data_IF_394139160583
#
_entry.id   IF_394139160583
#
_cell.length_a   1.000
_cell.length_b   1.000
_cell.length_c   1.000
_cell.angle_alpha   90.00
_cell.angle_beta   90.00
_cell.angle_gamma   90.00
#
_symmetry.space_group_name_H-M   'P 1'
#
loop_
_entity.id
_entity.type
_entity.pdbx_description
1 polymer ?
#
# COMPACT_ATOMS: atom_id res chain seq x y z
N UNK A 1 8.26 -25.12 37.86
CA UNK A 1 7.54 -24.13 37.42
C UNK A 1 5.91 -24.23 37.84
N UNK A 2 5.36 -25.12 36.57
CA UNK A 2 3.56 -25.68 36.74
C UNK A 2 3.12 -25.48 38.17
N UNK A 3 3.58 -26.81 39.08
CA UNK A 3 3.00 -26.70 40.27
C UNK A 3 2.87 -25.89 41.17
N UNK A 4 3.50 -24.95 40.81
CA UNK A 4 3.90 -23.95 41.94
C UNK A 4 2.82 -22.72 41.36
N UNK A 5 2.48 -22.96 39.73
CA UNK A 5 1.33 -21.80 39.70
C UNK A 5 -0.33 -22.85 39.96
N UNK A 6 -0.13 -23.98 39.70
CA UNK A 6 -1.57 -24.60 39.69
C UNK A 6 -1.76 -24.66 41.55
N UNK A 7 -1.07 -24.42 42.25
CA UNK A 7 -1.15 -24.51 43.93
C UNK A 7 -1.12 -23.30 43.99
N UNK A 8 -0.87 -22.07 43.74
CA UNK A 8 -1.34 -20.54 43.88
C UNK A 8 0.07 -20.08 45.17
N UNK A 9 1.09 -20.64 44.41
CA UNK A 9 2.38 -20.43 45.82
C UNK A 9 3.31 -19.22 44.63
N UNK A 10 3.39 -17.99 44.81
CA UNK A 10 4.31 -16.98 44.46
C UNK A 10 5.97 -17.39 44.47
N UNK A 11 5.97 -17.71 45.72
CA UNK A 11 7.29 -18.03 45.85
C UNK A 11 7.85 -18.50 45.33
N UNK A 12 7.34 -19.88 45.71
CA UNK A 12 7.88 -21.31 44.83
C UNK A 12 7.89 -21.14 43.65
N UNK A 13 7.38 -20.60 42.81
CA UNK A 13 7.08 -20.07 41.55
C UNK A 13 8.44 -19.39 40.95
N UNK A 14 8.82 -18.19 41.88
CA UNK A 14 9.44 -17.41 41.73
C UNK A 14 10.98 -17.74 42.07
N UNK A 15 11.00 -18.61 43.17
CA UNK A 15 12.03 -19.40 42.59
C UNK A 15 12.28 -20.97 42.02
N UNK A 16 11.60 -21.15 41.05
CA UNK A 16 11.31 -22.28 40.23
C UNK A 16 12.17 -21.13 38.69
N UNK A 17 11.38 -20.25 38.85
CA UNK A 17 11.63 -19.31 37.32
C UNK A 17 12.89 -19.15 37.09
N UNK A 18 13.50 -18.87 38.33
CA UNK A 18 14.74 -17.90 38.71
C UNK A 18 16.55 -19.46 37.95
N UNK A 19 15.35 -20.42 38.23
CA UNK A 19 16.52 -21.96 37.79
C UNK A 19 16.18 -22.82 36.89
N UNK A 20 14.43 -23.04 36.27
CA UNK A 20 13.91 -23.40 34.66
C UNK A 20 14.25 -22.68 33.64
N UNK A 21 14.29 -22.98 32.68
CA UNK A 21 14.17 -22.67 31.65
C UNK A 21 12.60 -22.46 30.90
N UNK A 22 12.22 -21.45 30.55
CA UNK A 22 10.78 -21.03 30.05
C UNK A 22 10.77 -21.76 29.17
N UNK A 23 9.73 -22.45 29.19
CA UNK A 23 8.85 -23.48 28.25
C UNK A 23 7.85 -22.73 27.76
N UNK A 24 7.40 -23.30 26.06
CA UNK A 24 5.40 -22.86 25.62
C UNK A 24 4.96 -23.59 26.73
N UNK A 25 5.07 -24.59 27.10
CA UNK A 25 3.52 -25.06 28.20
C UNK A 25 3.72 -24.46 29.18
N UNK A 26 4.78 -23.69 29.81
CA UNK A 26 5.01 -22.83 31.27
C UNK A 26 3.97 -21.47 30.55
N UNK A 27 4.48 -21.17 29.70
CA UNK A 27 4.03 -20.02 28.92
C UNK A 27 2.47 -20.28 28.85
N UNK A 28 2.14 -20.87 27.85
CA UNK A 28 0.64 -21.44 27.84
C UNK A 28 -0.73 -21.18 29.14
N UNK A 29 0.07 -22.10 29.95
CA UNK A 29 -0.27 -21.93 31.42
C UNK A 29 -0.48 -20.70 32.11
N UNK A 30 0.75 -20.13 32.17
CA UNK A 30 0.58 -18.64 32.84
C UNK A 30 -0.57 -17.89 31.54
N UNK A 31 -1.01 -17.51 30.82
CA UNK A 31 -2.02 -17.23 29.64
C UNK A 31 -3.48 -17.47 30.39
N UNK A 32 -3.47 -19.21 30.28
CA UNK A 32 -4.74 -19.70 30.25
C UNK A 32 -5.04 -19.43 31.80
N UNK A 33 -4.12 -19.59 33.54
CA UNK A 33 -4.66 -18.92 34.52
C UNK A 33 -4.72 -17.67 35.11
N UNK A 34 -4.84 -17.01 33.71
CA UNK A 34 -5.04 -15.10 34.35
C UNK A 34 -4.18 -15.05 35.37
N UNK A 35 -3.44 -15.67 35.83
CA UNK A 35 -3.00 -15.07 37.42
C UNK A 35 -1.87 -13.92 37.32
N UNK A 36 -2.14 -12.52 36.81
CA UNK A 36 -1.63 -11.56 37.11
C UNK A 36 0.11 -11.87 37.60
N UNK A 37 -0.21 -11.56 39.20
CA UNK A 37 0.84 -11.93 39.39
C UNK A 37 2.05 -12.85 39.65
N UNK A 38 1.54 -14.08 38.92
CA UNK A 38 2.83 -15.27 38.19
C UNK A 38 3.08 -14.44 36.82
N UNK A 39 2.47 -13.47 36.03
CA UNK A 39 2.66 -12.49 35.16
C UNK A 39 4.05 -12.28 35.31
N UNK A 40 3.72 -11.07 36.20
CA UNK A 40 4.83 -10.09 36.93
C UNK A 40 5.91 -10.94 37.12
N UNK A 41 6.15 -11.92 38.15
CA UNK A 41 6.85 -12.68 38.48
C UNK A 41 7.67 -13.28 37.97
N UNK A 42 7.31 -13.82 36.65
CA UNK A 42 7.94 -14.36 34.82
C UNK A 42 8.44 -13.18 34.00
N UNK A 43 7.44 -12.31 33.76
CA UNK A 43 8.55 -11.40 33.22
C UNK A 43 9.87 -10.28 33.89
N UNK A 44 9.74 -10.41 35.08
CA UNK A 44 10.63 -9.88 36.14
C UNK A 44 12.14 -10.99 35.66
N UNK A 45 11.62 -12.40 35.92
CA UNK A 45 12.46 -13.05 36.23
C UNK A 45 13.43 -13.43 34.43
N UNK A 46 12.84 -13.70 33.90
CA UNK A 46 12.98 -13.60 32.28
C UNK A 46 13.27 -12.24 31.49
N UNK A 47 14.13 -12.42 30.75
CA UNK A 47 14.30 -10.97 29.78
C UNK A 47 13.67 -11.09 28.70
N UNK A 48 12.84 -10.08 28.66
CA UNK A 48 12.34 -9.85 27.14
C UNK A 48 10.78 -11.24 27.10
N UNK A 49 10.24 -11.64 27.79
CA UNK A 49 9.18 -12.92 27.33
C UNK A 49 8.00 -12.20 26.97
N UNK A 50 7.52 -10.59 27.24
CA UNK A 50 6.28 -10.07 26.76
C UNK A 50 6.01 -9.87 25.67
N UNK A 51 7.06 -10.26 24.47
CA UNK A 51 6.19 -10.29 22.59
C UNK A 51 5.72 -12.28 23.07
N UNK A 52 6.47 -13.10 23.51
CA UNK A 52 5.78 -14.27 23.43
C UNK A 52 4.41 -14.58 24.26
N UNK A 53 4.57 -14.06 25.23
CA UNK A 53 3.39 -14.10 26.29
C UNK A 53 2.13 -13.13 25.96
N UNK A 54 2.52 -11.97 25.00
CA UNK A 54 1.62 -11.13 24.00
C UNK A 54 0.79 -11.82 22.63
N UNK A 55 1.93 -13.00 22.23
CA UNK A 55 1.07 -13.75 20.57
C UNK A 55 0.64 -14.60 21.48
N UNK A 56 0.67 -15.26 22.54
CA UNK A 56 -0.11 -16.47 23.43
C UNK A 56 -1.35 -16.01 23.51
N UNK A 57 -1.41 -14.59 24.38
CA UNK A 57 -2.44 -13.81 24.57
C UNK A 57 -3.34 -13.23 23.75
N UNK A 58 -2.73 -12.93 22.47
CA UNK A 58 -3.58 -12.54 21.86
C UNK A 58 -4.35 -13.71 20.76
N UNK A 59 -3.95 -15.00 20.88
CA UNK A 59 -4.07 -16.27 19.94
C UNK A 59 -5.50 -16.82 20.83
N UNK A 60 -5.68 -16.75 21.76
CA UNK A 60 -6.68 -16.95 22.89
C UNK A 60 -7.30 -15.41 23.47
N UNK A 61 -7.10 -14.64 22.34
CA UNK A 61 -8.10 -13.54 23.03
C UNK A 61 -8.29 -12.82 24.73
N UNK A 62 -7.10 -13.59 25.36
CA UNK A 62 -7.02 -13.22 26.62
C UNK A 62 -6.96 -11.74 27.68
N UNK A 63 -7.99 -10.95 27.48
CA UNK A 63 -8.08 -9.20 27.67
C UNK A 63 -7.38 -9.06 28.97
N UNK A 64 -7.39 -9.52 29.92
CA UNK A 64 -7.10 -9.38 30.97
C UNK A 64 -5.79 -9.22 31.40
N UNK A 65 -5.49 -10.43 30.46
CA UNK A 65 -3.61 -10.45 30.65
C UNK A 65 -2.61 -9.77 29.41
N UNK A 66 -3.78 -9.36 28.53
CA UNK A 66 -3.36 -7.99 27.43
C UNK A 66 -3.22 -7.03 27.92
N UNK A 67 -4.18 -6.55 28.92
CA UNK A 67 -4.18 -4.97 29.35
C UNK A 67 -3.41 -5.16 30.15
N UNK A 68 -3.32 -6.23 31.16
CA UNK A 68 -1.90 -6.23 32.10
C UNK A 68 -0.49 -6.11 31.22
N UNK A 69 -0.48 -6.80 30.55
CA UNK A 69 0.91 -6.86 29.69
C UNK A 69 1.38 -5.61 29.31
N UNK A 70 -0.11 -4.66 28.21
CA UNK A 70 0.65 -3.54 27.72
C UNK A 70 0.58 -2.37 28.79
N UNK A 71 -0.16 -2.39 29.68
CA UNK A 71 0.42 -1.13 31.23
C UNK A 71 1.76 -0.97 31.15
N UNK A 72 1.95 -2.49 31.46
CA UNK A 72 3.67 -2.75 32.00
C UNK A 72 4.41 -2.59 30.78
N UNK A 73 4.28 -2.65 29.35
CA UNK A 73 5.47 -2.97 28.62
C UNK A 73 4.72 -1.56 27.44
N UNK A 74 6.04 -0.50 27.14
CA UNK A 74 5.52 0.51 26.13
C UNK A 74 5.71 -0.48 24.39
N UNK A 75 7.27 -1.42 24.40
CA UNK A 75 7.52 -1.88 23.44
C UNK A 75 6.43 -3.07 22.79
N UNK A 76 4.98 -3.66 23.87
CA UNK A 76 4.68 -4.28 23.20
C UNK A 76 3.50 -3.95 22.67
N UNK A 77 3.41 -2.05 22.63
CA UNK A 77 2.24 -1.88 21.93
C UNK A 77 3.05 -1.63 20.58
N UNK A 78 4.21 -1.63 20.21
CA UNK A 78 4.63 -1.61 18.87
C UNK A 78 4.70 -2.82 18.19
N UNK A 79 5.04 -4.31 19.14
CA UNK A 79 4.30 -5.19 18.28
C UNK A 79 2.94 -5.79 18.08
N UNK A 80 2.01 -5.35 19.14
CA UNK A 80 0.59 -5.52 18.67
C UNK A 80 0.05 -4.58 17.67
N UNK A 81 0.83 -3.72 16.97
CA UNK A 81 0.77 -3.39 15.77
C UNK A 81 1.04 -3.26 14.57
N UNK A 82 1.85 -4.35 14.77
CA UNK A 82 2.85 -5.33 13.70
C UNK A 82 1.92 -6.97 13.81
N UNK A 83 0.86 -6.96 14.39
CA UNK A 83 0.53 -8.30 14.10
C UNK A 83 -1.06 -8.48 14.81
N UNK A 84 -1.87 -7.43 14.99
CA UNK A 84 -2.92 -7.40 14.81
C UNK A 84 -3.80 -6.53 13.81
N UNK A 85 -4.37 -7.13 12.24
CA UNK A 85 -5.53 -6.09 11.82
C UNK A 85 -7.08 -6.86 12.39
N UNK A 86 -6.77 -7.29 13.82
CA UNK A 86 -8.18 -7.65 14.70
C UNK A 86 -8.85 -6.26 15.49
N UNK A 87 -9.49 -5.72 14.61
CA UNK A 87 -10.42 -4.06 15.55
C UNK A 87 -11.33 -4.92 16.20
N UNK A 88 -11.94 -6.10 16.05
CA UNK A 88 -12.67 -6.66 17.30
C UNK A 88 -12.16 -6.40 18.80
N UNK A 89 -10.59 -7.33 18.99
CA UNK A 89 -10.01 -7.73 19.95
C UNK A 89 -9.30 -6.65 20.46
N UNK A 90 -8.93 -5.41 19.48
CA UNK A 90 -8.50 -3.93 20.56
C UNK A 90 -10.25 -3.22 21.21
N UNK A 91 -11.18 -3.21 20.47
CA UNK A 91 -11.89 -2.82 20.93
C UNK A 91 -12.63 -2.97 22.21
N UNK A 92 -11.89 -4.27 22.82
CA UNK A 92 -12.38 -5.38 24.41
C UNK A 92 -11.23 -4.62 25.14
N UNK A 93 -9.81 -4.22 24.61
CA UNK A 93 -8.91 -4.03 26.00
C UNK A 93 -9.22 -2.58 26.37
N UNK A 94 -8.88 -2.35 27.92
CA UNK A 94 -9.35 -1.26 28.60
C UNK A 94 -8.36 0.16 27.88
N UNK A 95 -8.81 1.04 28.20
CA UNK A 95 -8.34 2.40 28.45
C UNK A 95 -7.08 3.05 29.01
N UNK A 96 -6.24 3.00 29.31
CA UNK A 96 -5.61 3.74 28.46
C UNK A 96 -5.09 2.79 26.89
N UNK A 97 -4.82 1.62 27.22
CA UNK A 97 -4.25 0.85 26.25
C UNK A 97 -5.09 0.53 25.07
N UNK A 98 -6.76 0.90 24.88
CA UNK A 98 -7.11 1.30 23.98
C UNK A 98 -7.18 2.77 22.70
N UNK A 99 -6.51 3.71 23.62
CA UNK A 99 -6.18 4.90 23.18
C UNK A 99 -5.01 4.68 22.33
N UNK A 100 -3.44 4.21 23.37
CA UNK A 100 -2.39 4.17 22.25
C UNK A 100 -2.50 3.85 20.92
N UNK A 101 -2.99 2.58 21.02
CA UNK A 101 -3.23 1.64 19.42
C UNK A 101 -4.21 2.94 18.29
N UNK A 102 -5.30 3.23 18.91
CA UNK A 102 -5.75 4.64 17.94
C UNK A 102 -4.70 5.39 17.19
N UNK A 103 -3.85 5.75 17.77
CA UNK A 103 -2.65 6.16 17.24
C UNK A 103 -1.76 6.28 16.49
N UNK A 104 -1.55 4.53 16.30
CA UNK A 104 -1.08 4.03 15.33
C UNK A 104 -1.57 3.67 14.54
N UNK A 105 -2.76 2.82 13.85
CA UNK A 105 -3.70 2.25 13.14
C UNK A 105 -4.15 3.04 12.42
N UNK A 106 -3.70 2.97 10.99
CA UNK A 106 -4.48 3.73 9.70
C UNK A 106 -5.89 3.20 9.61
N UNK A 107 -6.79 2.62 10.41
CA UNK A 107 -7.85 2.25 10.07
C UNK A 107 -8.63 2.35 11.31
N UNK A 108 -8.65 2.94 11.90
CA UNK A 108 -8.59 3.36 13.86
C UNK A 108 -10.40 3.65 13.91
N UNK A 109 -10.90 4.07 12.82
CA UNK A 109 -12.09 4.73 12.53
C UNK A 109 -13.17 3.98 13.30
N UNK A 110 -13.50 2.71 12.82
CA UNK A 110 -14.63 2.11 13.59
C UNK A 110 -14.61 2.41 15.01
N UNK A 111 -13.13 2.14 15.35
CA UNK A 111 -12.93 1.57 16.70
C UNK A 111 -12.81 3.08 17.67
N UNK A 112 -12.56 4.40 17.00
CA UNK A 112 -12.66 5.64 17.59
C UNK A 112 -14.51 6.04 17.73
N UNK A 113 -15.40 5.76 16.55
CA UNK A 113 -16.43 6.13 16.89
C UNK A 113 -17.09 5.10 18.12
N UNK A 114 -16.21 3.81 18.89
CA UNK A 114 -17.29 3.06 19.71
C UNK A 114 -16.46 3.81 20.96
N UNK A 115 -15.71 4.60 21.28
CA UNK A 115 -15.52 5.65 22.54
C UNK A 115 -16.09 6.40 22.68
N UNK A 116 -16.59 6.55 24.46
CA UNK A 116 -17.34 7.31 24.78
C UNK A 116 -16.56 8.89 24.60
N UNK A 117 -17.81 10.07 25.20
CA UNK A 117 -16.93 11.39 25.37
C UNK A 117 -15.88 11.19 26.10
N UNK A 118 -16.05 11.16 27.10
CA UNK A 118 -14.92 11.10 28.24
C UNK A 118 -13.55 10.39 27.21
N UNK A 119 -13.68 9.02 26.31
CA UNK A 119 -12.45 8.95 25.96
C UNK A 119 -12.03 9.50 24.77
N UNK A 120 -13.15 10.16 23.70
CA UNK A 120 -12.91 11.15 23.15
C UNK A 120 -12.00 11.94 23.11
N UNK A 121 -13.01 13.31 25.06
CA UNK A 121 -12.03 14.20 25.39
C UNK A 121 -10.64 13.81 25.65
N UNK A 122 -10.35 13.11 26.25
CA UNK A 122 -8.57 12.39 26.71
C UNK A 122 -7.90 12.39 26.31
N UNK A 123 -8.00 11.63 24.71
CA UNK A 123 -7.35 11.78 23.19
C UNK A 123 -7.15 12.41 22.76
N UNK A 124 -7.97 13.22 22.84
CA UNK A 124 -8.03 15.02 21.76
C UNK A 124 -6.88 15.85 22.90
N UNK A 125 -7.23 15.44 24.28
CA UNK A 125 -6.00 16.19 25.21
C UNK A 125 -4.62 15.45 25.26
N UNK A 126 -4.47 14.29 24.38
CA UNK A 126 -3.17 13.69 24.40
C UNK A 126 -2.60 14.34 23.40
N UNK A 127 -3.04 14.81 22.18
CA UNK A 127 -2.46 15.34 21.07
C UNK A 127 -2.00 16.47 20.92
N UNK A 128 -2.16 17.23 22.38
CA UNK A 128 -1.68 18.65 22.33
C UNK A 128 0.12 18.75 22.05
N UNK A 129 0.75 17.56 22.63
CA UNK A 129 2.17 17.54 22.25
C UNK A 129 2.67 17.03 21.01
N UNK A 130 1.81 16.75 19.85
CA UNK A 130 2.33 16.46 18.89
C UNK A 130 2.27 17.08 17.64
N UNK A 131 3.67 16.92 16.84
CA UNK A 131 3.75 18.18 15.43
C UNK A 131 3.00 17.70 14.36
N UNK A 132 2.25 16.57 14.16
CA UNK A 132 1.36 16.72 13.01
C UNK A 132 0.19 15.64 13.23
N UNK A 133 -0.68 16.82 12.92
CA UNK A 133 -2.45 16.18 12.99
C UNK A 133 -3.00 15.85 11.99
N UNK A 134 -3.87 14.80 12.46
CA UNK A 134 -4.44 13.85 10.81
C UNK A 134 -5.76 13.87 12.42
N UNK A 135 -6.94 13.76 11.90
CA UNK A 135 -8.21 13.82 12.83
C UNK A 135 -8.91 13.20 12.00
N UNK A 136 -9.61 11.74 12.11
CA UNK A 136 -11.00 11.65 12.40
C UNK A 136 -12.03 12.36 12.00
N UNK A 137 -13.22 12.64 11.79
CA UNK A 137 -14.33 13.15 11.41
C UNK A 137 -15.09 13.68 12.94
N UNK A 138 -15.45 12.24 13.71
CA UNK A 138 -15.51 12.67 15.36
C UNK A 138 -15.19 13.02 16.25
N UNK A 139 -13.78 12.84 16.27
CA UNK A 139 -12.70 13.16 17.22
C UNK A 139 -12.36 15.27 16.40
N UNK A 140 -12.56 15.41 15.27
CA UNK A 140 -12.67 16.91 14.69
C UNK A 140 -13.47 17.44 15.31
N UNK A 141 -14.73 16.88 15.13
CA UNK A 141 -16.38 17.80 15.39
C UNK A 141 -16.22 17.97 16.98
N UNK A 142 -15.77 16.89 17.59
CA UNK A 142 -15.82 17.26 19.08
C UNK A 142 -15.18 18.57 20.02
N UNK A 143 -13.77 17.94 19.21
CA UNK A 143 -12.96 19.48 19.66
C UNK A 143 -13.28 20.84 19.40
N UNK A 144 -14.01 20.35 18.09
CA UNK A 144 -14.38 22.03 17.52
C UNK A 144 -15.08 22.59 18.86
N UNK A 145 -16.67 21.55 19.30
CA UNK A 145 -17.31 21.70 20.14
C UNK A 145 -16.75 21.96 21.24
N UNK A 146 -15.79 21.27 22.17
CA UNK A 146 -14.71 21.63 23.59
C UNK A 146 -13.81 22.66 22.98
N UNK A 147 -13.70 22.76 22.23
CA UNK A 147 -12.08 24.06 21.84
C UNK A 147 -10.95 23.51 22.70
N UNK A 148 -10.52 21.77 23.34
CA UNK A 148 -9.65 22.18 23.95
C UNK A 148 -8.12 22.02 23.16
N UNK A 149 -8.00 21.38 21.63
CA UNK A 149 -7.08 21.90 21.06
C UNK A 149 -6.95 22.73 19.94
N UNK A 150 -5.74 23.65 19.87
CA UNK A 150 -5.91 24.16 18.77
C UNK A 150 -5.35 23.67 17.81
N UNK A 151 -6.26 22.91 16.76
CA UNK A 151 -5.56 21.95 15.57
C UNK A 151 -5.19 22.71 14.83
N UNK A 152 -5.24 24.24 14.37
CA UNK A 152 -4.32 25.01 13.71
C UNK A 152 -2.83 25.17 14.29
N UNK A 153 -2.77 25.77 15.26
CA UNK A 153 -1.10 25.61 15.67
C UNK A 153 0.00 24.69 15.63
N UNK A 154 -0.12 24.13 14.33
CA UNK A 154 0.97 23.01 14.29
C UNK A 154 1.35 23.40 13.13
N UNK A 155 2.63 22.41 12.89
CA UNK A 155 3.50 22.65 11.25
C UNK A 155 2.97 22.00 10.27
N UNK A 156 2.36 21.07 10.37
CA UNK A 156 1.58 20.39 9.18
C UNK A 156 0.11 19.75 9.81
N UNK A 157 -0.79 19.69 8.59
CA UNK A 157 -1.86 19.75 9.12
C UNK A 157 -2.56 18.33 7.90
N UNK A 158 -2.79 17.42 8.17
CA UNK A 158 -3.29 16.60 7.55
C UNK A 158 -5.10 16.79 7.68
N UNK A 159 -5.68 16.43 6.45
CA UNK A 159 -7.38 17.19 6.11
C UNK A 159 -7.51 15.87 5.67
N UNK A 160 -8.75 15.20 5.85
CA UNK A 160 -9.44 13.87 5.13
C UNK A 160 -9.99 15.10 4.66
N UNK A 161 -11.00 14.72 3.69
CA UNK A 161 -11.66 15.51 2.28
C UNK A 161 -12.77 15.37 2.64
N UNK A 162 -13.27 14.27 3.21
CA UNK A 162 -14.84 14.01 4.46
C UNK A 162 -14.88 15.38 5.40
N UNK A 163 -13.44 15.45 5.94
CA UNK A 163 -13.72 16.52 7.52
C UNK A 163 -13.80 18.13 6.73
N UNK A 164 -13.41 18.30 5.48
CA UNK A 164 -12.91 19.78 5.24
C UNK A 164 -14.52 20.58 5.54
N UNK A 165 -16.16 20.45 5.24
CA UNK A 165 -16.79 21.24 5.91
C UNK A 165 -16.76 21.76 7.38
N UNK A 166 -15.82 20.83 8.16
CA UNK A 166 -15.58 20.94 9.61
C UNK A 166 -14.22 21.98 9.76
N UNK A 167 -13.40 22.58 8.54
CA UNK A 167 -11.92 22.97 9.01
C UNK A 167 -12.61 24.42 8.23
N UNK A 168 -12.24 25.61 8.72
CA UNK A 168 -12.26 26.60 8.59
C UNK A 168 -10.88 26.77 7.69
N UNK A 169 -10.77 27.04 6.21
CA UNK A 169 -9.90 27.40 5.76
C UNK A 169 -8.73 28.43 5.92
N UNK A 170 -10.11 29.34 6.45
CA UNK A 170 -9.06 30.50 6.64
C UNK A 170 -8.21 30.74 7.85
N UNK A 171 -8.21 29.97 9.06
CA UNK A 171 -7.26 29.60 9.52
C UNK A 171 -5.68 29.23 9.24
N UNK A 172 -5.76 28.67 8.43
CA UNK A 172 -4.50 28.25 7.66
C UNK A 172 -3.42 29.23 6.90
N UNK A 173 -3.39 30.15 7.54
CA UNK A 173 -2.88 31.46 7.24
C UNK A 173 -1.47 31.66 6.92
N UNK A 174 -0.41 30.45 7.31
CA UNK A 174 1.12 30.82 7.69
C UNK A 174 1.07 30.18 6.51
N UNK A 175 2.39 31.00 5.52
CA UNK A 175 2.89 30.57 4.41
C UNK A 175 3.96 28.89 4.26
N UNK A 176 4.04 29.05 5.82
CA UNK A 176 5.43 28.04 5.87
C UNK A 176 4.20 26.38 6.68
N UNK A 177 3.00 26.38 6.89
CA UNK A 177 2.14 25.12 6.85
C UNK A 177 1.93 24.66 5.70
N UNK A 178 2.19 23.60 5.78
CA UNK A 178 1.97 22.25 4.85
C UNK A 178 0.09 21.72 4.75
N UNK A 179 -0.61 21.98 4.18
CA UNK A 179 -1.71 21.19 4.53
C UNK A 179 -1.96 20.48 3.38
N UNK A 180 -1.78 19.01 3.68
CA UNK A 180 -2.23 18.00 3.21
C UNK A 180 -3.43 17.62 3.09
N UNK A 181 -4.13 17.38 1.96
CA UNK A 181 -5.59 16.60 1.63
C UNK A 181 -5.63 15.48 1.47
N UNK A 182 -6.14 14.50 2.32
CA UNK A 182 -6.40 13.15 2.19
C UNK A 182 -7.34 12.75 1.66
N UNK A 183 -6.94 12.01 0.39
CA UNK A 183 -8.59 11.14 -0.72
C UNK A 183 -8.38 10.19 -0.26
N UNK A 184 -9.32 9.45 -0.08
CA UNK A 184 -9.62 8.18 0.17
C UNK A 184 -10.58 7.02 -0.66
N UNK A 185 -11.37 7.44 -0.76
CA UNK A 185 -12.98 6.74 -2.10
C UNK A 185 -13.49 7.74 -2.62
N UNK A 186 -14.19 8.76 -1.88
CA UNK A 186 -15.43 9.45 -2.19
C UNK A 186 -14.95 10.78 -2.85
N UNK A 187 -15.68 11.20 -3.68
CA UNK A 187 -14.95 12.20 -4.46
C UNK A 187 -15.85 13.16 -4.74
N UNK A 188 -17.55 12.66 -4.63
CA UNK A 188 -18.62 13.60 -4.68
C UNK A 188 -18.67 14.80 -4.08
N UNK A 189 -17.97 14.87 -2.83
CA UNK A 189 -17.22 15.92 -1.28
C UNK A 189 -16.38 16.69 -2.30
N UNK A 190 -15.75 16.54 -3.50
CA UNK A 190 -14.63 17.23 -3.91
C UNK A 190 -14.99 18.09 -4.71
N UNK A 191 -16.26 18.08 -5.48
CA UNK A 191 -17.04 18.98 -6.39
C UNK A 191 -17.82 20.23 -5.22
N UNK A 192 -18.16 19.62 -4.63
CA UNK A 192 -18.99 20.15 -3.21
C UNK A 192 -18.12 21.31 -2.77
N UNK A 193 -16.93 21.17 -2.26
CA UNK A 193 -15.86 21.76 -0.80
C UNK A 193 -14.86 22.70 -2.51
N UNK A 194 -14.77 22.04 -3.43
CA UNK A 194 -14.07 23.07 -4.16
C UNK A 194 -13.16 24.30 -4.15
N UNK A 195 -14.08 25.48 -3.67
CA UNK A 195 -13.95 26.88 -2.97
C UNK A 195 -13.36 26.66 -2.05
N UNK A 196 -13.55 25.90 -1.18
CA UNK A 196 -12.84 26.00 0.23
C UNK A 196 -11.71 25.27 0.58
N UNK A 197 -11.34 24.03 -0.60
CA UNK A 197 -9.88 23.62 -0.79
C UNK A 197 -8.68 24.48 -1.49
N UNK A 198 -9.78 25.45 -2.43
CA UNK A 198 -9.00 26.90 -3.52
C UNK A 198 -8.30 27.79 -2.31
N UNK A 199 -9.75 27.86 -1.06
CA UNK A 199 -8.96 29.00 -0.41
C UNK A 199 -7.63 28.76 0.33
N UNK A 200 -7.44 26.93 0.59
CA UNK A 200 -6.09 26.89 1.36
C UNK A 200 -4.99 26.94 0.66
N UNK A 201 -3.87 27.95 1.23
CA UNK A 201 -2.71 28.69 0.89
C UNK A 201 -1.88 26.72 1.01
N UNK A 202 -0.69 26.80 -0.29
CA UNK A 202 0.44 25.97 -0.28
C UNK A 202 -0.26 24.41 0.21
N UNK A 203 -1.43 24.08 -0.97
CA UNK A 203 -2.37 22.71 -0.48
C UNK A 203 -1.09 21.57 -1.49
N UNK A 204 -1.34 20.45 -0.39
CA UNK A 204 -0.99 19.20 -1.35
C UNK A 204 -1.77 18.17 -0.91
N UNK A 205 -2.24 17.28 -1.93
CA UNK A 205 -3.60 16.06 -2.18
C UNK A 205 -2.92 15.22 -2.10
N UNK A 206 -3.26 14.00 -1.25
CA UNK A 206 -2.60 12.42 -1.22
C UNK A 206 -4.12 11.68 -1.59
N UNK A 207 -3.68 10.90 -2.66
CA UNK A 207 -4.58 9.86 -2.75
C UNK A 207 -4.25 8.57 -2.10
N UNK A 208 -4.94 8.05 -1.24
CA UNK A 208 -4.60 6.62 -0.60
C UNK A 208 -5.01 5.27 -1.32
N UNK A 209 -6.15 5.58 -2.13
CA UNK A 209 -6.65 4.40 -2.90
C UNK A 209 -6.06 4.61 -4.20
N UNK A 210 -5.98 3.58 -5.63
CA UNK A 210 -5.55 3.61 -7.08
C UNK A 210 -6.96 3.37 -7.69
N UNK A 211 -8.18 3.95 -6.84
CA UNK A 211 -9.01 3.92 -7.35
C UNK A 211 -9.26 5.18 -8.39
N UNK A 212 -9.87 4.54 -9.72
CA UNK A 212 -9.88 5.13 -11.39
C UNK A 212 -11.31 6.45 -10.78
N UNK A 213 -10.40 7.89 -11.04
CA UNK A 213 -11.52 9.18 -11.00
C UNK A 213 -12.63 9.05 -12.06
N UNK A 214 -13.77 9.18 -11.91
CA UNK A 214 -14.61 10.35 -12.55
C UNK A 214 -13.92 11.47 -13.62
N UNK A 215 -14.22 11.72 -14.60
CA UNK A 215 -13.49 12.61 -15.75
C UNK A 215 -13.92 14.14 -14.67
N UNK A 216 -14.98 14.37 -14.55
CA UNK A 216 -15.59 15.49 -14.38
C UNK A 216 -14.65 15.66 -12.69
N UNK A 217 -14.39 15.19 -11.92
CA UNK A 217 -13.85 15.45 -10.84
C UNK A 217 -11.91 15.66 -11.01
N UNK A 218 -11.56 14.95 -12.25
CA UNK A 218 -10.43 15.01 -12.68
C UNK A 218 -10.11 16.16 -13.18
N UNK A 219 -11.12 16.73 -13.97
CA UNK A 219 -11.07 18.22 -14.40
C UNK A 219 -10.93 19.24 -13.26
N UNK A 220 -11.81 19.08 -12.27
CA UNK A 220 -12.00 19.75 -11.24
C UNK A 220 -10.37 19.92 -10.42
N UNK A 221 -9.75 18.52 -10.30
CA UNK A 221 -8.80 18.71 -9.57
C UNK A 221 -7.45 19.25 -10.48
N UNK A 222 -7.14 19.79 -11.59
CA UNK A 222 -6.60 19.86 -12.24
C UNK A 222 -6.63 21.82 -12.10
N UNK A 223 -7.91 22.19 -12.29
CA UNK A 223 -7.89 23.43 -11.40
C UNK A 223 -7.77 24.38 -10.60
N UNK A 224 -7.72 23.34 -9.36
CA UNK A 224 -7.03 23.58 -8.39
C UNK A 224 -5.21 23.69 -8.38
N UNK A 225 -4.89 25.24 -8.04
CA UNK A 225 -3.54 25.54 -7.34
C UNK A 225 -3.32 24.84 -6.16
N UNK A 226 -2.36 23.15 -6.89
CA UNK A 226 -2.02 22.25 -5.55
C UNK A 226 -0.85 21.73 -6.26
N UNK A 227 -0.79 20.79 -5.48
CA UNK A 227 0.62 19.85 -5.30
C UNK A 227 0.57 18.47 -5.25
N UNK A 228 0.02 17.70 -6.09
CA UNK A 228 -0.37 16.38 -5.79
C UNK A 228 0.75 15.16 -5.60
N UNK A 229 0.53 14.33 -4.75
CA UNK A 229 1.43 13.69 -3.98
C UNK A 229 0.58 12.25 -4.28
N UNK A 230 1.73 11.03 -5.03
CA UNK A 230 1.39 9.92 -5.69
C UNK A 230 0.01 10.42 -6.35
N UNK A 231 -0.34 10.94 -7.67
CA UNK A 231 -1.92 10.60 -8.15
C UNK A 231 -1.95 9.35 -8.98
N UNK A 232 -2.42 8.32 -7.81
CA UNK A 232 -2.64 6.74 -8.54
C UNK A 232 -3.87 6.68 -9.40
N UNK A 233 -4.60 8.02 -9.37
CA UNK A 233 -5.69 8.01 -10.83
C UNK A 233 -5.07 8.10 -12.01
N UNK A 234 -3.99 8.75 -12.36
CA UNK A 234 -3.24 9.16 -13.23
C UNK A 234 -2.43 7.62 -14.24
N UNK A 235 -3.20 6.95 -13.32
CA UNK A 235 -2.80 5.15 -13.70
C UNK A 235 -3.96 4.73 -14.50
N UNK A 236 -4.97 5.17 -14.18
CA UNK A 236 -6.51 4.54 -15.07
C UNK A 236 -6.24 5.04 -16.32
N UNK A 237 -6.33 6.41 -16.13
CA UNK A 237 -6.79 7.74 -17.13
C UNK A 237 -5.91 8.36 -17.73
N UNK A 238 -5.14 8.43 -18.83
CA UNK A 238 -4.66 9.78 -19.05
C UNK A 238 -4.84 11.37 -19.87
N UNK A 239 -5.82 11.38 -20.26
CA UNK A 239 -6.83 12.34 -20.72
C UNK A 239 -5.86 13.34 -19.99
N UNK A 240 -5.90 13.92 -19.04
CA UNK A 240 -5.35 15.43 -18.85
C UNK A 240 -4.36 15.20 -17.38
N UNK A 241 -3.32 16.26 -17.49
CA UNK A 241 -2.30 15.83 -16.44
C UNK A 241 -1.87 17.58 -15.88
N UNK A 242 -1.69 16.78 -14.18
CA UNK A 242 -1.65 18.21 -13.35
C UNK A 242 -0.04 18.68 -13.18
N UNK A 243 -0.28 19.96 -13.09
CA UNK A 243 1.51 20.59 -13.38
C UNK A 243 2.08 20.48 -12.17
N UNK A 244 1.71 20.31 -11.17
CA UNK A 244 2.39 20.03 -9.82
C UNK A 244 2.51 18.79 -9.11
N UNK A 245 3.68 17.83 -9.22
CA UNK A 245 3.17 16.16 -8.78
C UNK A 245 4.78 16.35 -8.00
N UNK A 246 4.52 15.68 -6.57
CA UNK A 246 5.47 15.06 -5.90
C UNK A 246 5.18 13.19 -5.69
N UNK A 247 6.20 12.37 -6.21
CA UNK A 247 6.17 11.06 -5.90
C UNK A 247 6.89 10.42 -4.69
N UNK A 248 6.24 10.39 -3.83
CA UNK A 248 7.06 10.08 -2.15
C UNK A 248 6.92 8.22 -2.35
N UNK A 249 5.96 8.09 -3.10
CA UNK A 249 6.70 5.89 -3.26
C UNK A 249 7.74 5.54 -3.54
N UNK A 250 7.99 4.16 -3.35
CA UNK A 250 9.30 3.29 -3.77
C UNK A 250 8.83 2.99 -5.15
N UNK A 251 7.48 3.20 -5.53
CA UNK A 251 6.93 2.59 -7.25
C UNK A 251 7.74 4.23 -7.87
N UNK A 252 8.45 3.82 -9.08
CA UNK A 252 9.15 4.79 -10.10
C UNK A 252 7.75 5.42 -10.43
N UNK A 253 7.95 6.64 -10.93
CA UNK A 253 7.01 7.28 -11.63
C UNK A 253 6.52 6.99 -13.29
N UNK A 254 5.47 7.16 -13.94
CA UNK A 254 5.16 6.48 -15.08
C UNK A 254 6.49 8.11 -15.76
N UNK A 255 7.79 7.22 -16.30
CA UNK A 255 8.94 8.34 -17.15
C UNK A 255 8.22 9.18 -17.84
N UNK A 256 7.10 8.70 -19.21
CA UNK A 256 7.02 9.79 -20.24
C UNK A 256 5.55 8.83 -20.57
N UNK A 257 4.65 9.90 -20.60
CA UNK A 257 3.08 10.07 -21.31
C UNK A 257 2.79 9.88 -22.26
N UNK A 258 2.44 9.09 -23.05
CA UNK A 258 2.42 8.68 -24.47
C UNK A 258 0.41 8.64 -24.52
N UNK A 259 0.37 9.59 -25.22
CA UNK A 259 -0.74 9.93 -25.74
C UNK A 259 -0.66 8.58 -26.69
N UNK A 260 -2.40 8.43 -27.03
CA UNK A 260 -3.07 7.52 -28.21
C UNK A 260 -2.79 5.73 -27.63
N UNK A 261 -3.66 4.86 -27.33
CA UNK A 261 -4.50 3.70 -27.21
C UNK A 261 -5.50 3.68 -28.49
N UNK A 262 -5.83 3.48 -29.43
CA UNK A 262 -6.44 3.56 -30.38
C UNK A 262 -7.72 2.78 -29.52
N UNK A 263 -8.99 2.80 -29.61
CA UNK A 263 -10.42 1.56 -29.22
C UNK A 263 -9.79 0.47 -29.61
N UNK A 264 -9.49 -0.94 -29.04
CA UNK A 264 -9.07 -2.43 -29.49
C UNK A 264 -10.37 -3.27 -29.62
N UNK A 265 -10.40 -4.18 -30.50
CA UNK A 265 -11.17 -4.94 -30.62
C UNK A 265 -10.59 -6.59 -29.85
N UNK A 266 -11.15 -7.13 -28.90
CA UNK A 266 -10.85 -8.40 -28.31
C UNK A 266 -11.34 -9.15 -28.69
N UNK A 267 -10.49 -10.20 -29.66
CA UNK A 267 -10.91 -11.38 -30.26
C UNK A 267 -10.43 -13.02 -29.02
N UNK A 268 -11.55 -13.08 -28.63
CA UNK A 268 -11.56 -14.75 -27.69
C UNK A 268 -11.36 -15.42 -26.51
N UNK A 269 -11.94 -15.31 -25.66
CA UNK A 269 -12.50 -16.13 -24.82
C UNK A 269 -12.06 -17.46 -25.36
N UNK A 270 -10.75 -18.04 -25.51
CA UNK A 270 -10.84 -19.33 -25.02
C UNK A 270 -10.46 -20.16 -23.93
N UNK A 271 -11.49 -20.95 -23.68
CA UNK A 271 -11.53 -22.00 -22.46
C UNK A 271 -10.11 -22.76 -21.90
N UNK A 272 -9.51 -22.79 -23.12
CA UNK A 272 -8.09 -23.72 -22.74
C UNK A 272 -6.90 -22.86 -22.48
N UNK A 273 -7.22 -21.82 -22.73
CA UNK A 273 -5.16 -21.16 -22.53
C UNK A 273 -5.01 -20.88 -20.79
N UNK A 274 -3.99 -21.51 -20.91
CA UNK A 274 -3.28 -21.52 -19.27
C UNK A 274 -2.07 -20.73 -19.18
N UNK A 275 -1.79 -19.54 -18.85
CA UNK A 275 -0.69 -18.72 -18.80
C UNK A 275 0.18 -19.21 -18.14
N UNK A 276 -0.06 -20.06 -16.87
CA UNK A 276 1.31 -20.86 -16.04
C UNK A 276 1.84 -21.80 -16.99
N UNK A 277 1.12 -22.81 -17.79
CA UNK A 277 1.83 -23.47 -18.41
C UNK A 277 2.40 -22.68 -19.33
N UNK A 278 2.31 -21.82 -20.61
CA UNK A 278 2.86 -21.10 -21.42
C UNK A 278 4.06 -20.46 -20.74
N UNK A 279 3.71 -19.58 -19.66
CA UNK A 279 5.33 -19.59 -18.91
C UNK A 279 6.38 -20.00 -18.74
N UNK A 280 5.96 -21.59 -18.24
CA UNK A 280 6.16 -22.87 -17.88
C UNK A 280 7.68 -22.81 -19.39
N UNK A 281 6.62 -23.42 -20.06
CA UNK A 281 7.06 -23.71 -21.69
C UNK A 281 8.00 -23.11 -22.38
N UNK A 282 7.91 -21.31 -22.48
CA UNK A 282 8.90 -20.38 -22.62
C UNK A 282 9.84 -20.71 -21.96
N UNK A 283 10.09 -21.10 -20.56
CA UNK A 283 11.12 -20.54 -19.88
C UNK A 283 12.24 -21.86 -20.30
N UNK A 284 11.06 -23.18 -20.45
CA UNK A 284 11.94 -24.09 -20.84
C UNK A 284 12.92 -24.23 -22.58
N UNK A 285 12.09 -23.60 -23.24
CA UNK A 285 12.44 -23.02 -24.77
C UNK A 285 13.42 -22.34 -24.89
N UNK A 286 13.57 -21.33 -23.86
CA UNK A 286 14.12 -19.72 -23.60
C UNK A 286 15.78 -20.59 -23.47
N UNK A 287 15.74 -21.66 -22.42
CA UNK A 287 16.89 -22.14 -21.23
C UNK A 287 17.31 -23.64 -22.60
N UNK A 288 16.58 -24.27 -23.69
CA UNK A 288 17.49 -24.56 -24.73
C UNK A 288 17.83 -24.38 -25.67
N UNK A 289 17.57 -22.82 -25.72
CA UNK A 289 17.85 -22.32 -26.82
C UNK A 289 16.51 -22.65 -28.58
N UNK A 290 15.79 -23.24 -28.33
CA UNK A 290 14.68 -23.20 -29.03
C UNK A 290 13.72 -21.99 -29.77
N UNK A 291 14.60 -21.09 -30.26
CA UNK A 291 13.67 -20.46 -30.92
C UNK A 291 12.82 -20.38 -31.90
N UNK A 292 12.92 -21.57 -32.34
CA UNK A 292 11.78 -22.08 -33.81
C UNK A 292 10.43 -21.80 -33.09
N UNK A 293 10.65 -22.84 -31.99
CA UNK A 293 9.01 -23.34 -31.01
C UNK A 293 8.58 -22.49 -30.46
N UNK A 294 9.58 -21.37 -29.49
CA UNK A 294 9.11 -20.38 -29.34
C UNK A 294 8.10 -19.58 -29.57
N UNK A 295 8.33 -18.75 -30.85
CA UNK A 295 7.39 -18.28 -31.85
C UNK A 295 5.84 -19.05 -31.37
N UNK A 296 5.98 -20.07 -31.78
CA UNK A 296 4.33 -20.93 -31.90
C UNK A 296 3.81 -21.04 -30.46
N UNK A 297 4.46 -21.00 -29.13
CA UNK A 297 4.44 -21.45 -28.03
C UNK A 297 3.52 -19.62 -27.18
N UNK A 298 4.26 -18.65 -28.19
CA UNK A 298 3.66 -17.17 -28.07
C UNK A 298 2.98 -16.78 -28.59
N UNK A 299 2.42 -17.59 -29.85
CA UNK A 299 1.11 -17.40 -30.40
C UNK A 299 0.16 -16.64 -29.85
N UNK A 300 -0.72 -17.90 -29.08
CA UNK A 300 -1.94 -17.26 -28.35
C UNK A 300 -1.93 -15.80 -27.47
N UNK A 301 -0.45 -15.52 -26.89
CA UNK A 301 -0.31 -14.14 -26.55
C UNK A 301 -0.79 -12.91 -26.70
N UNK A 302 -0.51 -12.87 -28.12
CA UNK A 302 -1.35 -11.71 -29.00
C UNK A 302 -2.62 -11.53 -28.74
N UNK A 303 -3.24 -12.27 -28.12
CA UNK A 303 -4.93 -12.10 -28.04
C UNK A 303 -5.24 -12.45 -26.83
N UNK A 304 -4.11 -12.46 -26.04
CA UNK A 304 -4.68 -13.21 -24.50
C UNK A 304 -5.17 -11.63 -23.68
N UNK A 305 -6.63 -12.06 -23.03
CA UNK A 305 -7.20 -11.24 -22.32
C UNK A 305 -6.68 -11.53 -20.72
N UNK A 306 -6.12 -10.99 -20.14
CA UNK A 306 -5.40 -11.59 -18.80
C UNK A 306 -7.00 -11.04 -17.99
N UNK A 307 -6.63 -12.59 -16.61
CA UNK A 307 -7.83 -13.02 -16.12
C UNK A 307 -7.47 -12.47 -14.55
N UNK A 308 -8.55 -12.71 -13.87
CA UNK A 308 -7.96 -11.83 -12.46
C UNK A 308 -7.11 -13.07 -12.12
N UNK A 309 -5.93 -12.36 -11.04
CA UNK A 309 -4.94 -13.70 -10.47
C UNK A 309 -4.00 -13.69 -11.48
N UNK A 310 -4.03 -13.08 -12.79
CA UNK A 310 -3.08 -13.21 -13.66
C UNK A 310 -1.61 -12.08 -13.41
N UNK A 311 -1.92 -11.28 -13.08
CA UNK A 311 -1.31 -10.20 -12.83
C UNK A 311 -0.24 -10.76 -11.34
N UNK A 312 -0.42 -11.38 -10.89
CA UNK A 312 0.57 -12.10 -9.70
C UNK A 312 1.62 -13.06 -10.60
N UNK A 313 0.72 -13.86 -11.24
CA UNK A 313 1.60 -14.59 -12.37
C UNK A 313 2.68 -13.79 -13.15
N UNK A 314 2.27 -12.75 -13.41
CA UNK A 314 3.04 -12.18 -14.35
C UNK A 314 3.85 -11.51 -13.28
N UNK A 315 4.21 -10.89 -12.38
CA UNK A 315 4.47 -10.02 -11.51
C UNK A 315 5.86 -10.57 -10.89
N UNK A 316 5.46 -12.50 -11.12
CA UNK A 316 6.88 -13.38 -10.59
C UNK A 316 7.64 -13.61 -12.03
N UNK A 317 7.45 -13.38 -13.16
CA UNK A 317 8.24 -13.18 -14.09
C UNK A 317 9.40 -12.84 -13.93
N UNK A 318 10.65 -13.59 -13.97
CA UNK A 318 12.52 -12.72 -14.02
C UNK A 318 12.60 -12.03 -15.41
N UNK A 319 13.26 -10.77 -14.87
CA UNK A 319 13.88 -10.16 -15.84
C UNK A 319 14.22 -10.39 -17.10
N UNK A 320 14.56 -12.12 -17.54
CA UNK A 320 15.22 -12.47 -18.43
C UNK A 320 14.05 -13.03 -19.28
N UNK A 321 13.03 -13.49 -18.54
CA UNK A 321 11.74 -14.36 -19.14
C UNK A 321 10.36 -13.28 -19.86
N UNK A 322 11.15 -11.83 -19.64
CA UNK A 322 10.27 -10.58 -19.88
C UNK A 322 9.71 -11.11 -21.07
N UNK A 323 10.36 -11.73 -22.33
CA UNK A 323 10.41 -11.39 -23.63
C UNK A 323 8.73 -12.20 -23.95
N UNK A 324 8.37 -12.89 -23.14
CA UNK A 324 6.44 -12.97 -22.90
C UNK A 324 5.65 -12.09 -23.00
N UNK A 325 5.94 -11.14 -22.71
CA UNK A 325 5.23 -10.01 -22.14
C UNK A 325 4.95 -9.08 -23.36
N UNK A 326 5.75 -9.25 -24.87
CA UNK A 326 5.60 -8.57 -25.89
C UNK A 326 4.48 -8.92 -26.68
N UNK A 327 3.82 -10.26 -27.00
CA UNK A 327 2.84 -10.21 -27.51
C UNK A 327 1.66 -9.64 -27.08
N UNK A 328 1.76 -9.69 -25.83
CA UNK A 328 0.31 -9.00 -24.51
C UNK A 328 0.93 -7.55 -24.60
N UNK A 329 1.58 -6.74 -25.68
CA UNK A 329 2.24 -5.53 -25.04
C UNK A 329 1.26 -4.48 -25.69
N UNK A 330 -0.03 -4.99 -26.42
CA UNK A 330 -1.05 -4.06 -26.23
C UNK A 330 -2.28 -4.07 -24.74
N UNK A 331 -1.84 -4.96 -23.95
CA UNK A 331 -2.62 -4.94 -23.01
C UNK A 331 -2.24 -3.23 -22.23
N UNK A 332 -2.54 -2.42 -21.64
CA UNK A 332 -1.92 -1.41 -20.76
C UNK A 332 -1.33 -1.90 -19.48
N UNK A 333 -1.28 -3.17 -18.70
CA UNK A 333 -1.31 -3.78 -17.42
C UNK A 333 0.25 -4.19 -18.06
N UNK A 334 0.03 -5.08 -18.93
CA UNK A 334 1.71 -5.45 -19.53
C UNK A 334 2.60 -4.57 -19.62
N UNK A 335 2.19 -3.35 -20.97
CA UNK A 335 2.77 -2.46 -21.10
C UNK A 335 3.69 -1.90 -20.18
N UNK A 336 3.26 -1.51 -19.25
CA UNK A 336 3.91 -0.93 -18.16
C UNK A 336 4.58 -1.78 -17.38
N UNK A 337 5.39 -2.99 -17.67
CA UNK A 337 5.88 -4.11 -16.70
C UNK A 337 7.47 -4.06 -17.60
N UNK A 338 7.06 -3.91 -19.00
CA UNK A 338 7.75 -3.42 -19.71
C UNK A 338 9.23 -2.55 -19.63
N UNK A 339 9.64 -2.58 -18.58
CA UNK A 339 10.67 -1.18 -18.49
C UNK A 339 12.03 -1.56 -19.29
N UNK A 340 12.59 -0.41 -18.97
CA UNK A 340 13.92 -0.19 -20.01
C UNK A 340 15.36 -1.73 -20.11
N UNK A 341 15.17 -1.62 -18.60
CA UNK A 341 15.90 -2.82 -18.27
C UNK A 341 15.56 -4.30 -18.55
N UNK A 342 14.36 -4.59 -18.76
CA UNK A 342 13.87 -5.71 -19.69
C UNK A 342 14.96 -5.95 -20.88
N UNK A 343 14.71 -4.77 -21.52
CA UNK A 343 15.42 -4.72 -23.18
C UNK A 343 17.04 -4.82 -23.09
N UNK A 344 17.57 -4.49 -22.34
CA UNK A 344 18.76 -4.77 -22.36
C UNK A 344 19.63 -5.85 -21.79
N UNK A 345 18.58 -6.88 -21.62
CA UNK A 345 18.34 -8.58 -20.91
C UNK A 345 18.45 -9.35 -22.05
N UNK A 346 17.90 -8.80 -23.15
CA UNK A 346 17.10 -9.73 -24.30
C UNK A 346 18.33 -10.16 -25.32
N UNK A 347 18.17 -11.51 -25.18
CA UNK A 347 19.01 -11.86 -26.34
C UNK A 347 18.88 -11.49 -28.17
N UNK A 348 19.48 -11.06 -28.93
CA UNK A 348 19.08 -11.15 -30.29
C UNK A 348 18.39 -11.94 -31.13
N UNK A 349 18.27 -13.10 -30.58
CA UNK A 349 17.87 -14.17 -31.33
C UNK A 349 16.72 -14.36 -30.85
N UNK A 350 16.06 -14.25 -29.39
CA UNK A 350 14.95 -14.32 -29.18
C UNK A 350 13.79 -13.21 -29.53
N UNK A 351 14.66 -12.21 -29.65
CA UNK A 351 13.63 -11.20 -30.81
C UNK A 351 13.17 -11.88 -31.53
N UNK A 352 13.76 -12.71 -32.46
CA UNK A 352 13.19 -13.30 -33.61
C UNK A 352 11.43 -14.36 -33.44
N UNK A 353 11.56 -14.49 -32.54
CA UNK A 353 10.28 -15.14 -31.65
C UNK A 353 9.27 -14.25 -32.16
N UNK A 354 9.38 -13.06 -31.51
CA UNK A 354 8.24 -11.92 -31.66
C UNK A 354 7.75 -11.53 -33.46
N UNK A 355 6.39 -11.40 -33.25
CA UNK A 355 6.39 -10.99 -34.94
C UNK A 355 5.79 -9.68 -34.42
N UNK A 356 6.71 -8.92 -34.55
CA UNK A 356 6.78 -7.13 -34.48
C UNK A 356 5.82 -6.50 -35.58
N UNK A 357 5.23 -7.11 -36.34
CA UNK A 357 4.43 -6.52 -36.93
C UNK A 357 3.03 -6.23 -36.10
N UNK A 358 2.83 -7.13 -35.73
CA UNK A 358 1.30 -6.98 -34.97
C UNK A 358 1.24 -6.21 -34.10
N UNK A 359 2.96 -5.80 -33.20
CA UNK A 359 2.84 -4.97 -32.38
C UNK A 359 3.29 -3.97 -32.76
N UNK A 360 3.62 -3.48 -33.88
CA UNK A 360 4.26 -1.94 -34.24
C UNK A 360 3.84 -0.69 -33.60
N UNK A 361 2.69 -0.76 -33.99
CA UNK A 361 2.01 0.62 -33.41
C UNK A 361 2.00 0.78 -32.09
N UNK A 362 2.67 -0.49 -30.64
CA UNK A 362 3.17 0.03 -29.56
C UNK A 362 4.80 -0.17 -29.17
N UNK A 363 5.07 -0.39 -30.60
CA UNK A 363 6.62 -0.28 -30.25
C UNK A 363 7.46 1.03 -30.00
N UNK A 364 7.14 2.17 -30.68
CA UNK A 364 7.33 3.50 -30.85
C UNK A 364 7.22 3.93 -29.38
N UNK A 365 6.35 3.53 -28.22
CA UNK A 365 6.44 3.60 -26.37
C UNK A 365 7.58 3.21 -25.98
N UNK A 366 8.24 1.98 -26.53
CA UNK A 366 9.70 1.72 -25.46
C UNK A 366 11.08 2.18 -25.97
N UNK A 367 11.98 2.93 -25.43
CA UNK A 367 13.06 2.99 -26.08
C UNK A 367 14.13 1.78 -25.89
N UNK A 368 14.32 1.48 -27.37
CA UNK A 368 15.44 0.36 -27.26
C UNK A 368 16.88 0.53 -27.46
N UNK A 369 17.49 -0.37 -27.14
CA UNK A 369 18.92 -0.52 -27.44
C UNK A 369 19.32 -0.59 -28.56
N UNK A 370 20.40 0.46 -29.32
CA UNK A 370 20.52 0.59 -31.02
C UNK A 370 20.64 -0.52 -31.76
N UNK A 371 21.66 -1.78 -30.72
CA UNK A 371 21.55 -3.05 -31.68
C UNK A 371 19.91 -3.81 -31.54
N UNK A 372 19.00 -3.83 -30.69
CA UNK A 372 18.44 -4.42 -30.78
C UNK A 372 17.05 -3.39 -31.74
N UNK A 373 16.82 -2.09 -31.85
CA UNK A 373 16.47 -1.28 -32.49
C UNK A 373 16.66 -1.15 -33.52
N UNK A 374 17.92 -1.18 -34.31
CA UNK A 374 18.30 -1.30 -35.61
C UNK A 374 17.62 -3.10 -36.55
N UNK A 375 17.44 -4.30 -35.66
CA UNK A 375 17.06 -5.60 -35.92
C UNK A 375 15.58 -5.70 -36.04
N UNK A 376 14.90 -5.23 -34.94
CA UNK A 376 13.55 -4.45 -35.42
C UNK A 376 13.07 -3.46 -36.44
N UNK A 377 14.09 -2.44 -36.49
CA UNK A 377 13.50 -1.96 -37.45
C UNK A 377 13.42 -2.15 -38.89
N UNK A 378 14.63 -3.26 -38.93
CA UNK A 378 14.23 -4.06 -40.63
C UNK A 378 13.49 -4.86 -40.44
N UNK A 379 12.93 -5.48 -39.92
CA UNK A 379 11.87 -6.41 -39.67
C UNK A 379 10.39 -5.77 -39.82
N UNK A 380 10.32 -4.61 -39.43
CA UNK A 380 9.07 -4.12 -39.76
C UNK A 380 9.03 -2.74 -40.57
N UNK A 381 10.30 -2.56 -41.19
CA UNK A 381 10.07 -1.65 -41.91
C UNK A 381 10.49 -0.20 -41.46
N UNK A 382 10.65 0.21 -40.39
CA UNK A 382 10.33 1.12 -39.16
C UNK A 382 12.05 2.59 -39.14
N UNK A 383 11.85 3.44 -39.04
CA UNK A 383 12.46 4.38 -38.60
C UNK A 383 12.97 4.08 -36.86
N UNK A 384 14.13 4.45 -37.08
CA UNK A 384 15.00 4.41 -35.16
C UNK A 384 15.73 5.79 -35.36
N UNK A 385 15.18 6.37 -34.18
CA UNK A 385 16.00 7.84 -33.93
C UNK A 385 16.85 7.90 -32.43
N UNK A 386 18.23 7.81 -32.79
CA UNK A 386 19.33 6.79 -31.62
C UNK A 386 19.46 7.98 -30.34
N UNK A 387 18.54 9.37 -30.39
CA UNK A 387 18.56 10.45 -29.12
C UNK A 387 17.19 10.12 -28.16
N UNK A 388 16.52 9.52 -28.98
CA UNK A 388 15.58 9.22 -28.21
C UNK A 388 15.20 7.39 -28.26
N UNK A 389 15.98 6.48 -29.01
CA UNK A 389 15.85 5.32 -28.46
C UNK A 389 14.71 4.36 -29.12
N UNK A 390 14.08 5.55 -29.79
CA UNK A 390 12.35 5.26 -30.13
C UNK A 390 12.46 4.49 -31.50
N UNK A 391 11.64 3.76 -31.77
CA UNK A 391 11.12 3.27 -33.13
C UNK A 391 9.81 4.07 -33.75
N UNK A 392 9.75 4.90 -34.84
CA UNK A 392 9.23 5.35 -35.83
C UNK A 392 8.60 4.04 -36.68
N UNK A 393 7.45 3.84 -36.84
CA UNK A 393 6.80 3.19 -37.62
C UNK A 393 6.03 3.75 -39.23
#
# INVERSE_FOLDING_TARGET
MLAALNNNEAERFRAAAAHEVSTQEIRNALVDSGKLQFIDIYCQVHQHPYSELLEIAIEKENIEVLNHILANNDSAWVFLTNVIDNLPLIAKLDYPGKYKLCGFFKNAEPLIDSLSLQECDKLIASYSDKKCFTWNNHLLKRNLETNQVDGYNTISIHIHLQNLPLVDPTKIKKKTKKATIVVDADLEILGEHFCNLESIPNKFITFKSDSPLKIQDRILLQKLDCTLINPFYLYHDFDILPQKVIWKTKLKPPQELALIYPEFEVFRETDEFDLRKCIAEVNHLMREKDYSELRKVMEPLYCYELKEGDLEIIKSIKAKEKIILFPMISNPVISHLIQRDAMSKLNLKSIEAIDFERIKDYLYLFPFPQGIASKIAGMINAQYNPTSGRLYV
#
